data_IF_944387048673
#
_entry.id   IF_944387048673
#
_cell.length_a   1.000
_cell.length_b   1.000
_cell.length_c   1.000
_cell.angle_alpha   90.00
_cell.angle_beta   90.00
_cell.angle_gamma   90.00
#
_symmetry.space_group_name_H-M   'P 1'
#
loop_
_entity.id
_entity.type
_entity.pdbx_description
1 polymer ?
#
# COMPACT_ATOMS: atom_id res chain seq x y z
N UNK A 1 15.98 27.23 8.14
CA UNK A 1 15.44 25.95 9.08
C UNK A 1 15.89 24.87 8.98
N UNK A 2 16.41 23.73 10.44
CA UNK A 2 17.45 22.70 10.03
C UNK A 2 15.66 21.45 10.31
N UNK A 3 15.43 21.10 9.22
CA UNK A 3 14.23 19.90 9.82
C UNK A 3 14.96 18.68 10.13
N UNK A 4 14.57 18.32 11.48
CA UNK A 4 15.45 17.21 12.15
C UNK A 4 15.03 16.01 11.22
N UNK A 5 15.96 15.53 10.25
CA UNK A 5 16.01 14.16 10.06
C UNK A 5 16.21 13.21 10.65
N UNK A 6 15.20 12.27 11.47
CA UNK A 6 15.67 11.17 12.19
C UNK A 6 16.40 10.33 11.59
N UNK A 7 17.42 9.69 12.31
CA UNK A 7 18.06 8.57 11.68
C UNK A 7 17.36 7.33 11.46
N UNK A 8 17.06 6.63 10.01
CA UNK A 8 16.29 5.46 9.85
C UNK A 8 17.62 4.52 11.05
N UNK A 9 17.08 3.81 11.83
CA UNK A 9 17.41 2.80 12.68
C UNK A 9 16.45 2.10 13.24
N UNK A 10 16.56 0.47 12.97
CA UNK A 10 15.85 -0.62 13.83
C UNK A 10 14.39 -0.41 12.77
N UNK A 11 14.58 -0.63 11.16
CA UNK A 11 13.47 -0.60 10.85
C UNK A 11 12.07 -2.10 10.79
N UNK A 12 11.79 -2.47 11.55
CA UNK A 12 10.40 -2.86 11.86
C UNK A 12 9.54 -1.58 10.70
N UNK A 13 8.88 -2.53 10.06
CA UNK A 13 7.98 -1.70 8.50
C UNK A 13 7.35 -1.11 9.09
N UNK A 14 6.72 -0.18 9.04
CA UNK A 14 5.98 1.19 10.42
C UNK A 14 4.74 0.99 8.67
N UNK A 15 3.26 1.61 9.48
CA UNK A 15 2.46 1.35 8.64
C UNK A 15 2.74 2.65 7.88
N UNK A 16 3.34 3.97 8.24
CA UNK A 16 4.08 4.75 7.46
C UNK A 16 4.26 4.75 6.05
N UNK A 17 5.31 3.57 6.45
CA UNK A 17 6.58 3.17 5.08
C UNK A 17 5.70 2.71 4.31
N UNK A 18 4.94 1.06 4.70
CA UNK A 18 3.82 0.72 3.55
C UNK A 18 3.22 1.30 3.15
N UNK A 19 2.24 2.37 3.39
CA UNK A 19 1.82 3.44 2.94
C UNK A 19 2.16 4.56 1.64
N UNK A 20 3.49 4.78 2.13
CA UNK A 20 4.04 5.49 0.93
C UNK A 20 4.72 4.68 0.01
N UNK A 21 4.85 3.64 0.08
CA UNK A 21 5.31 2.80 -0.86
C UNK A 21 3.84 1.75 -1.87
N UNK A 22 2.99 1.89 -1.21
CA UNK A 22 1.33 2.05 -2.02
C UNK A 22 1.02 3.10 -2.16
N UNK A 23 1.07 4.24 -2.16
CA UNK A 23 0.80 5.79 -2.77
C UNK A 23 2.03 5.88 -4.03
N UNK A 24 3.37 5.51 -3.64
CA UNK A 24 3.91 5.15 -5.29
C UNK A 24 3.67 4.36 -6.17
N UNK A 25 3.38 3.04 -5.67
CA UNK A 25 2.59 2.21 -6.72
C UNK A 25 1.13 3.02 -7.13
N UNK A 26 0.51 3.80 -6.90
CA UNK A 26 -0.81 3.89 -7.00
C UNK A 26 -0.34 5.14 -8.17
N UNK A 27 0.35 5.88 -7.56
CA UNK A 27 0.57 7.48 -8.49
C UNK A 27 1.31 6.96 -9.76
N UNK A 28 2.04 6.27 -9.83
CA UNK A 28 2.78 5.15 -11.18
C UNK A 28 1.64 4.36 -11.90
N UNK A 29 0.65 3.50 -11.39
CA UNK A 29 -0.45 3.14 -12.02
C UNK A 29 -1.29 4.29 -12.95
N UNK A 30 -2.02 5.44 -12.33
CA UNK A 30 -3.22 6.06 -12.18
C UNK A 30 -2.44 6.89 -13.06
N UNK A 31 -1.19 7.40 -13.28
CA UNK A 31 0.03 8.29 -13.91
C UNK A 31 -0.41 9.78 -13.56
N UNK A 32 -0.11 9.61 -12.19
CA UNK A 32 -0.36 11.15 -11.51
C UNK A 32 1.17 11.16 -10.03
N UNK A 33 0.89 12.56 -9.89
CA UNK A 33 2.56 12.82 -9.45
C UNK A 33 2.45 12.30 -8.14
N UNK A 34 1.26 12.28 -7.29
CA UNK A 34 1.53 11.92 -5.76
C UNK A 34 0.04 11.48 -5.75
N UNK A 35 -0.07 10.84 -4.23
CA UNK A 35 -1.53 10.29 -4.31
C UNK A 35 -1.48 10.57 -2.49
N UNK A 36 -2.18 11.05 -1.84
CA UNK A 36 -2.23 11.24 -0.26
C UNK A 36 -2.56 9.85 0.30
N UNK A 37 -2.04 9.57 1.40
CA UNK A 37 -2.59 8.42 2.35
C UNK A 37 -3.96 7.90 2.50
N UNK A 38 -4.59 8.89 2.34
CA UNK A 38 -6.02 8.73 2.37
C UNK A 38 -6.87 8.96 1.31
N UNK A 39 -6.54 9.18 0.03
CA UNK A 39 -7.35 9.46 -1.12
C UNK A 39 -7.64 8.32 -1.72
N UNK A 40 -9.16 8.12 -2.26
CA UNK A 40 -9.80 7.42 -2.45
C UNK A 40 -9.39 6.55 -4.25
N UNK A 41 -8.89 5.56 -4.19
CA UNK A 41 -8.89 4.79 -5.36
C UNK A 41 -9.93 5.51 -6.83
N UNK A 42 -11.48 5.22 -6.56
CA UNK A 42 -12.18 5.77 -7.33
C UNK A 42 -12.32 6.85 -7.70
N UNK A 43 -11.97 7.67 -6.79
CA UNK A 43 -11.87 9.43 -6.65
C UNK A 43 -10.96 9.74 -7.84
N UNK A 44 -9.63 8.73 -7.30
CA UNK A 44 -8.41 9.36 -8.31
C UNK A 44 -8.88 8.54 -10.24
N UNK A 45 -10.00 8.21 -10.26
CA UNK A 45 -9.86 7.97 -11.69
C UNK A 45 -9.91 5.95 -11.94
N UNK A 46 -9.51 5.91 -10.31
CA UNK A 46 -9.10 4.05 -10.73
C UNK A 46 -10.08 3.03 -11.23
N UNK A 47 -9.87 2.08 -12.61
CA UNK A 47 -10.75 1.02 -12.56
C UNK A 47 -10.25 -0.05 -12.34
N UNK A 48 -11.01 -1.24 -12.71
CA UNK A 48 -10.74 -2.45 -12.11
C UNK A 48 -9.76 -3.20 -13.14
N UNK A 49 -9.19 -2.61 -14.27
CA UNK A 49 -7.86 -2.87 -14.84
C UNK A 49 -6.29 -2.44 -14.17
N UNK A 50 -6.51 -0.86 -13.77
CA UNK A 50 -5.71 -0.26 -13.02
C UNK A 50 -5.38 -1.13 -11.88
N UNK A 51 -6.72 -1.66 -11.16
CA UNK A 51 -6.64 -2.76 -9.73
C UNK A 51 -5.93 -4.06 -9.99
N UNK A 52 -6.30 -4.69 -11.19
CA UNK A 52 -5.44 -5.80 -11.36
C UNK A 52 -3.81 -5.20 -10.89
N UNK A 53 -3.30 -4.15 -11.70
CA UNK A 53 -1.50 -3.68 -11.69
C UNK A 53 -1.49 -3.70 -10.88
N UNK A 54 -1.80 -2.91 -9.90
CA UNK A 54 -1.82 -1.99 -8.70
C UNK A 54 -1.96 -3.75 -7.32
N UNK A 55 -2.76 -4.63 -7.69
CA UNK A 55 -2.41 -5.98 -6.89
C UNK A 55 -1.74 -6.68 -7.08
N UNK A 56 -1.19 -6.77 -8.30
CA UNK A 56 -0.15 -7.34 -9.17
C UNK A 56 1.20 -6.71 -8.18
N UNK A 57 1.34 -5.82 -8.28
CA UNK A 57 3.02 -5.07 -7.62
C UNK A 57 2.71 -5.38 -6.71
N UNK A 58 2.06 -4.58 -5.82
CA UNK A 58 1.57 -5.14 -4.06
C UNK A 58 1.39 -6.68 -3.64
N UNK A 59 1.41 -7.60 -5.06
CA UNK A 59 1.60 -9.39 -4.28
C UNK A 59 3.69 -9.02 -4.77
N UNK A 60 3.91 -8.55 -5.80
CA UNK A 60 5.32 -8.53 -6.16
C UNK A 60 6.17 -7.91 -4.59
N UNK A 61 5.70 -6.81 -4.46
CA UNK A 61 6.37 -6.01 -3.58
C UNK A 61 6.66 -6.57 -2.13
N UNK A 62 5.00 -7.22 -2.02
CA UNK A 62 5.39 -7.54 -0.48
C UNK A 62 5.11 -8.56 0.02
N UNK A 63 4.92 -9.72 -1.16
CA UNK A 63 4.94 -10.84 -0.50
C UNK A 63 2.89 -11.13 -0.95
N UNK A 64 2.37 -10.18 -0.90
CA UNK A 64 1.20 -10.21 0.03
C UNK A 64 -0.22 -10.24 -0.94
N UNK A 65 -0.50 -11.54 -1.52
CA UNK A 65 -1.64 -11.35 -2.51
C UNK A 65 -2.84 -10.69 -2.11
N UNK A 66 -3.44 -9.95 -2.67
CA UNK A 66 -4.53 -9.22 -2.13
C UNK A 66 -5.50 -9.34 -4.00
N UNK A 67 -7.04 -9.34 -3.29
CA UNK A 67 -8.00 -9.08 -4.25
C UNK A 67 -8.52 -7.86 -4.56
N UNK A 68 -9.35 -8.40 -5.39
CA UNK A 68 -10.22 -6.83 -5.66
C UNK A 68 -11.87 -6.52 -4.58
N UNK A 69 -11.96 -7.48 -3.69
CA UNK A 69 -12.79 -7.23 -2.91
C UNK A 69 -12.16 -6.84 -1.99
N UNK A 70 -10.51 -6.90 -1.68
CA UNK A 70 -10.05 -6.56 -0.56
C UNK A 70 -9.78 -4.93 -0.70
N UNK A 71 -9.66 -4.73 -1.86
CA UNK A 71 -9.71 -3.23 -2.30
C UNK A 71 -10.61 -2.25 -2.13
N UNK A 72 -11.97 -2.87 -2.12
CA UNK A 72 -13.55 -2.06 -1.75
C UNK A 72 -13.29 -1.40 -0.66
N UNK A 73 -12.72 -2.93 0.29
CA UNK A 73 -12.66 -2.35 1.58
C UNK A 73 -11.30 -1.91 2.03
N UNK A 74 -10.12 -1.38 1.29
CA UNK A 74 -9.12 -1.30 1.31
C UNK A 74 -9.11 -0.02 0.52
N UNK A 75 -9.72 1.17 -0.15
CA UNK A 75 -9.95 1.88 -1.30
C UNK A 75 -8.68 3.16 -1.47
N UNK A 76 -7.90 3.52 0.29
CA UNK A 76 -7.01 4.39 0.47
C UNK A 76 -6.00 3.77 0.73
N UNK A 77 -4.68 4.13 -0.06
CA UNK A 77 -3.10 3.74 0.43
C UNK A 77 -3.05 3.23 2.24
N UNK A 78 -3.36 4.13 2.86
CA UNK A 78 -3.69 4.08 4.63
C UNK A 78 -4.03 2.47 4.85
N UNK A 79 -5.59 2.01 4.32
CA UNK A 79 -6.11 1.07 4.21
C UNK A 79 -5.56 -0.14 3.77
N UNK A 80 -5.28 -0.04 2.89
CA UNK A 80 -4.36 -1.16 1.63
C UNK A 80 -2.77 -1.59 2.63
N UNK A 81 -2.12 -0.33 2.96
CA UNK A 81 -1.02 0.03 3.86
C UNK A 81 -1.57 -1.62 5.51
N UNK A 82 -2.58 -1.24 6.13
CA UNK A 82 -2.92 -2.19 7.17
C UNK A 82 -3.25 -3.02 6.41
N UNK A 83 -4.15 -3.90 5.50
CA UNK A 83 -4.50 -4.87 5.75
C UNK A 83 -3.28 -5.61 5.32
N UNK A 84 -2.09 -5.59 4.05
CA UNK A 84 -0.60 -6.05 4.06
C UNK A 84 -0.45 -6.20 5.12
N UNK A 85 0.22 -5.51 5.98
CA UNK A 85 0.48 -5.40 7.17
C UNK A 85 -0.34 -6.99 8.01
N UNK A 86 -1.22 -6.74 8.40
CA UNK A 86 -2.41 -7.84 9.30
C UNK A 86 -2.05 -9.13 8.25
N UNK A 87 -2.20 -8.93 6.80
CA UNK A 87 -2.00 -10.67 6.16
C UNK A 87 -0.41 -10.73 6.27
N UNK A 88 0.62 -9.82 6.30
CA UNK A 88 1.89 -10.68 6.64
C UNK A 88 1.97 -11.40 8.03
N UNK A 89 1.29 -10.65 9.06
CA UNK A 89 1.76 -10.79 10.27
C UNK A 89 1.04 -12.65 10.47
N UNK A 90 -0.43 -12.48 9.73
CA UNK A 90 -1.28 -13.45 9.73
C UNK A 90 -0.88 -14.88 8.64
N UNK A 91 -0.24 -14.50 7.95
CA UNK A 91 0.57 -15.46 6.91
C UNK A 91 1.79 -15.94 7.70
N UNK A 92 2.31 -15.17 8.48
CA UNK A 92 3.72 -15.63 9.07
C UNK A 92 2.99 -16.71 10.40
N UNK A 93 1.99 -16.54 11.25
CA UNK A 93 1.17 -17.34 12.16
C UNK A 93 1.10 -18.68 12.06
N UNK A 94 0.75 -19.29 10.39
CA UNK A 94 0.08 -20.22 9.63
C UNK A 94 0.72 -21.27 9.08
N UNK A 95 2.02 -20.80 9.34
CA UNK A 95 3.37 -21.76 8.33
C UNK A 95 4.27 -21.91 10.07
N UNK A 96 4.22 -21.98 11.07
CA UNK A 96 4.44 -22.75 12.39
C UNK A 96 4.08 -23.91 13.06
#
# INVERSE_FOLDING_TARGET
MPVTLYPAHSAVPSIGQVTLEVASIWAKALNIDDVGPDEDFFDLGGHSMIAAGILGDVAQRFGCALALPDMIDANTPSLMARLIMERRSGAFERAA
#
